data_IF_821833822738
#
_entry.id   IF_821833822738
#
_cell.length_a   1.000
_cell.length_b   1.000
_cell.length_c   1.000
_cell.angle_alpha   90.00
_cell.angle_beta   90.00
_cell.angle_gamma   90.00
#
_symmetry.space_group_name_H-M   'P 1'
#
loop_
_entity.id
_entity.type
_entity.pdbx_description
1 polymer ?
#
# COMPACT_ATOMS: atom_id res chain seq x y z
N UNK A 1 -22.17 38.75 -4.86
CA UNK A 1 -21.51 37.78 -4.07
C UNK A 1 -21.20 36.95 -5.64
N UNK A 2 -20.09 36.12 -5.80
CA UNK A 2 -19.91 34.82 -6.57
C UNK A 2 -20.13 33.50 -5.53
N UNK A 3 -21.67 33.19 -6.16
CA UNK A 3 -21.90 31.81 -6.10
C UNK A 3 -21.25 30.70 -6.72
N UNK A 4 -20.41 30.17 -5.84
CA UNK A 4 -19.52 28.50 -6.85
C UNK A 4 -20.10 27.52 -6.01
N UNK A 5 -20.41 26.39 -7.25
CA UNK A 5 -21.10 25.18 -7.09
C UNK A 5 -19.75 24.65 -6.95
N UNK A 6 -20.19 23.20 -5.90
CA UNK A 6 -19.34 22.26 -5.11
C UNK A 6 -20.33 20.68 -5.35
N UNK A 7 -19.53 20.23 -6.38
CA UNK A 7 -19.88 19.07 -6.92
C UNK A 7 -19.23 17.70 -6.16
N UNK A 8 -20.39 17.24 -5.35
CA UNK A 8 -20.18 16.18 -4.27
C UNK A 8 -20.29 14.99 -5.49
N UNK A 9 -19.72 13.16 -5.07
CA UNK A 9 -19.46 12.67 -5.92
C UNK A 9 -20.42 11.43 -5.60
N UNK A 10 -21.49 11.80 -4.51
CA UNK A 10 -22.96 10.69 -4.53
C UNK A 10 -22.65 10.03 -3.75
N UNK A 11 -21.51 9.62 -3.27
CA UNK A 11 -21.58 8.09 -1.94
C UNK A 11 -21.48 6.89 -2.69
N UNK A 12 -20.84 6.96 -3.22
CA UNK A 12 -21.07 5.57 -4.37
C UNK A 12 -20.69 4.18 -3.14
N UNK A 13 -21.11 3.26 -3.47
CA UNK A 13 -21.11 1.93 -2.62
C UNK A 13 -20.24 1.78 -2.89
N UNK A 14 -19.42 1.00 -1.50
CA UNK A 14 -18.43 0.25 -1.76
C UNK A 14 -17.56 -1.34 -2.54
N UNK A 15 -19.20 -1.64 -3.16
CA UNK A 15 -18.73 -2.96 -4.05
C UNK A 15 -18.02 -2.28 -5.12
N UNK A 16 -17.85 -1.19 -5.66
CA UNK A 16 -17.46 -0.57 -7.17
C UNK A 16 -16.64 0.42 -6.83
N UNK A 17 -15.34 -0.76 -7.85
CA UNK A 17 -13.85 -0.65 -7.88
C UNK A 17 -13.49 0.02 -8.61
N UNK A 18 -14.06 0.44 -9.22
CA UNK A 18 -14.26 1.07 -10.95
C UNK A 18 -14.65 2.58 -10.86
N UNK A 19 -13.80 3.72 -11.54
CA UNK A 19 -14.01 5.07 -11.51
C UNK A 19 -15.19 5.11 -12.28
N UNK A 20 -16.53 6.62 -11.94
CA UNK A 20 -17.71 6.46 -12.32
C UNK A 20 -17.27 7.79 -12.92
N UNK A 21 -18.29 8.13 -13.69
CA UNK A 21 -18.34 9.59 -14.73
C UNK A 21 -18.43 11.12 -13.49
N UNK A 22 -19.28 10.31 -12.54
CA UNK A 22 -19.87 11.37 -11.10
C UNK A 22 -18.67 11.63 -10.74
N UNK A 23 -17.38 11.14 -10.39
CA UNK A 23 -16.28 10.91 -9.12
C UNK A 23 -15.15 12.17 -10.12
N UNK A 24 -15.53 12.05 -11.64
CA UNK A 24 -14.43 12.64 -12.50
C UNK A 24 -15.57 14.29 -12.16
N UNK A 25 -16.48 14.56 -12.60
CA UNK A 25 -17.14 15.73 -13.02
C UNK A 25 -17.23 16.35 -11.14
N UNK A 26 -16.91 15.77 -10.11
CA UNK A 26 -16.38 16.11 -8.29
C UNK A 26 -14.95 16.42 -8.16
N UNK A 27 -14.39 16.10 -9.00
CA UNK A 27 -13.05 16.27 -9.03
C UNK A 27 -12.65 17.09 -10.03
N UNK A 28 -13.18 17.33 -11.05
CA UNK A 28 -13.16 18.69 -11.65
C UNK A 28 -14.17 19.88 -11.20
N UNK A 29 -14.52 19.66 -10.65
CA UNK A 29 -14.94 20.54 -9.05
C UNK A 29 -14.05 20.87 -8.21
N UNK A 30 -14.02 19.83 -7.43
CA UNK A 30 -12.69 20.29 -6.28
C UNK A 30 -11.32 21.47 -7.12
N UNK A 31 -11.12 20.80 -8.10
CA UNK A 31 -9.89 21.32 -8.73
C UNK A 31 -10.62 22.63 -8.74
N UNK A 32 -10.94 23.48 -9.88
CA UNK A 32 -11.43 24.68 -9.75
C UNK A 32 -11.87 25.68 -8.20
N UNK A 33 -12.63 24.78 -7.28
CA UNK A 33 -12.88 24.64 -6.25
C UNK A 33 -11.77 25.73 -5.44
N UNK A 34 -10.55 25.02 -5.62
CA UNK A 34 -9.23 25.00 -4.99
C UNK A 34 -8.76 26.35 -5.52
N UNK A 35 -9.31 26.36 -6.83
CA UNK A 35 -8.56 28.05 -7.26
C UNK A 35 -9.59 29.21 -6.45
N UNK A 36 -10.35 29.10 -6.31
CA UNK A 36 -11.17 30.04 -5.42
C UNK A 36 -11.36 30.30 -3.66
N UNK A 37 -9.67 29.22 -3.40
CA UNK A 37 -9.60 29.11 -1.97
C UNK A 37 -10.23 27.76 -1.39
N UNK A 38 -11.06 27.23 -1.64
CA UNK A 38 -12.04 26.48 -1.14
C UNK A 38 -11.79 24.91 -1.47
N UNK A 39 -11.00 24.54 -0.62
CA UNK A 39 -10.46 23.28 0.08
C UNK A 39 -9.07 23.41 0.44
N UNK A 40 -8.69 21.97 0.49
CA UNK A 40 -7.37 21.57 0.63
C UNK A 40 -6.59 21.29 0.09
N UNK A 41 -5.76 21.30 0.20
CA UNK A 41 -4.34 20.69 -0.77
C UNK A 41 -3.22 19.45 0.28
N UNK A 42 -3.46 18.41 -0.96
CA UNK A 42 -2.88 17.22 0.05
C UNK A 42 -1.21 17.06 0.35
N UNK A 43 -1.14 16.68 1.71
CA UNK A 43 0.50 16.51 1.92
C UNK A 43 1.11 14.99 1.51
N UNK A 44 1.91 15.00 0.75
CA UNK A 44 2.11 13.56 -0.05
C UNK A 44 3.49 12.23 1.04
N UNK A 45 3.80 13.38 1.96
CA UNK A 45 4.53 12.63 2.91
C UNK A 45 3.61 12.08 4.38
N UNK A 46 2.81 12.73 4.63
CA UNK A 46 1.70 12.53 5.76
C UNK A 46 1.45 10.72 5.20
N UNK A 47 1.74 9.96 6.66
CA UNK A 47 1.35 8.97 6.53
C UNK A 47 0.28 7.94 6.26
N UNK A 48 -0.84 9.36 6.35
CA UNK A 48 -2.43 9.19 5.83
C UNK A 48 -2.72 8.51 4.58
N UNK A 49 -1.32 9.10 3.52
CA UNK A 49 -1.40 9.01 2.19
C UNK A 49 -0.35 8.10 1.97
N UNK A 50 0.28 7.53 2.59
CA UNK A 50 1.36 6.29 2.44
C UNK A 50 0.64 4.68 3.01
N UNK A 51 0.66 4.05 2.24
CA UNK A 51 0.31 2.66 2.52
C UNK A 51 1.59 2.04 2.50
N UNK A 52 1.21 0.48 3.86
CA UNK A 52 2.17 -0.25 3.11
C UNK A 52 1.82 -1.65 2.62
N UNK A 53 2.38 -2.12 1.51
CA UNK A 53 2.36 -3.28 1.39
C UNK A 53 2.90 -4.47 1.97
N UNK A 54 2.17 -5.21 2.03
CA UNK A 54 2.54 -6.96 3.01
C UNK A 54 3.39 -7.48 1.58
N UNK A 55 3.78 -8.83 2.25
CA UNK A 55 3.92 -9.75 1.50
C UNK A 55 2.68 -10.76 0.93
N UNK A 56 1.72 -10.68 1.41
CA UNK A 56 0.17 -11.63 1.12
C UNK A 56 -0.10 -10.66 -0.17
N UNK A 57 -0.12 -8.79 -0.12
CA UNK A 57 -0.95 -9.09 -1.26
C UNK A 57 0.64 -8.46 -2.50
N UNK A 58 1.44 -8.53 -1.78
CA UNK A 58 2.93 -8.01 -3.59
C UNK A 58 2.64 -10.09 -4.13
N UNK A 59 2.73 -11.02 -3.31
CA UNK A 59 2.04 -12.58 -4.02
C UNK A 59 0.67 -12.97 -4.60
N UNK A 60 -0.37 -12.01 -4.23
CA UNK A 60 -1.54 -11.80 -4.70
C UNK A 60 -1.54 -10.99 -5.98
N UNK A 61 -0.91 -9.88 -6.03
CA UNK A 61 -0.55 -9.59 -7.42
C UNK A 61 0.19 -10.37 -8.82
N UNK A 62 1.27 -11.18 -8.35
CA UNK A 62 2.13 -11.70 -8.88
C UNK A 62 1.18 -12.87 -9.15
N UNK A 63 0.83 -13.65 -8.37
CA UNK A 63 -0.19 -14.52 -8.95
C UNK A 63 -1.54 -14.12 -9.50
N UNK A 64 -2.56 -12.90 -9.37
CA UNK A 64 -2.86 -12.64 -10.63
C UNK A 64 -2.54 -12.35 -11.93
N UNK A 65 -0.88 -11.42 -11.92
CA UNK A 65 -0.58 -12.17 -13.33
C UNK A 65 -0.36 -13.46 -13.72
N UNK A 66 0.07 -14.29 -13.08
CA UNK A 66 0.37 -15.74 -13.69
C UNK A 66 -1.46 -16.09 -14.09
N UNK A 67 -2.27 -15.92 -13.66
CA UNK A 67 -3.38 -16.65 -13.97
C UNK A 67 -4.05 -15.85 -15.04
N UNK A 68 -3.81 -14.30 -15.21
CA UNK A 68 -4.39 -13.99 -16.20
C UNK A 68 -3.45 -14.58 -17.62
N UNK A 69 -2.79 -14.83 -17.69
CA UNK A 69 -1.48 -15.51 -18.58
C UNK A 69 -1.79 -17.01 -18.52
N UNK A 70 -2.31 -17.69 -17.63
CA UNK A 70 -3.04 -18.69 -17.88
C UNK A 70 -3.89 -18.97 -18.21
N UNK A 71 -4.84 -18.01 -18.40
CA UNK A 71 -6.30 -17.57 -19.08
C UNK A 71 -6.20 -17.35 -20.01
N UNK A 72 -5.50 -16.88 -20.77
CA UNK A 72 -4.84 -16.65 -22.58
C UNK A 72 -4.95 -18.09 -22.76
N UNK A 73 -4.14 -18.99 -21.89
CA UNK A 73 -3.33 -19.91 -22.62
C UNK A 73 -4.86 -21.12 -22.94
N UNK A 74 -5.50 -21.30 -21.62
CA UNK A 74 -6.64 -21.51 -21.98
C UNK A 74 -7.75 -21.33 -22.94
N UNK A 75 -7.91 -20.04 -23.37
CA UNK A 75 -8.86 -19.61 -24.27
C UNK A 75 -8.43 -19.82 -25.64
N UNK A 76 -7.09 -19.53 -25.49
CA UNK A 76 -6.24 -20.56 -27.05
C UNK A 76 -6.83 -22.07 -27.41
N UNK A 77 -6.28 -22.46 -26.16
CA UNK A 77 -6.64 -24.36 -26.38
C UNK A 77 -7.69 -24.66 -26.84
N UNK A 78 -8.85 -23.58 -25.78
CA UNK A 78 -9.97 -23.90 -26.27
C UNK A 78 -10.53 -23.79 -27.88
N UNK A 79 -10.28 -22.76 -28.25
CA UNK A 79 -10.43 -22.33 -29.70
C UNK A 79 -9.81 -23.33 -31.02
N UNK A 80 -9.30 -24.17 -29.94
CA UNK A 80 -8.06 -25.21 -31.36
C UNK A 80 -8.72 -26.67 -31.26
N UNK A 81 -8.95 -26.86 -30.13
CA UNK A 81 -9.48 -28.37 -29.50
C UNK A 81 -10.84 -28.46 -29.73
N UNK A 82 -11.14 -29.87 -29.97
CA UNK A 82 -12.32 -30.41 -30.75
C UNK A 82 -13.30 -30.84 -28.79
N UNK A 83 -14.57 -30.53 -29.28
CA UNK A 83 -15.68 -30.33 -27.66
C UNK A 83 -15.87 -31.34 -27.11
N UNK A 84 -15.73 -31.99 -28.07
CA UNK A 84 -16.41 -33.44 -27.27
C UNK A 84 -15.82 -34.60 -26.59
N UNK A 85 -14.15 -34.47 -26.82
CA UNK A 85 -12.87 -35.16 -26.12
C UNK A 85 -12.10 -34.03 -24.98
N UNK A 86 -12.77 -32.55 -24.89
CA UNK A 86 -12.15 -32.19 -24.16
C UNK A 86 -12.22 -32.00 -22.71
N UNK A 87 -11.15 -32.27 -21.56
CA UNK A 87 -11.34 -32.06 -20.48
C UNK A 87 -10.34 -31.02 -19.71
N UNK A 88 -11.27 -30.94 -19.03
CA UNK A 88 -10.47 -29.08 -17.97
C UNK A 88 -8.76 -29.38 -17.62
N UNK A 89 -8.25 -30.57 -16.72
CA UNK A 89 -7.53 -30.83 -16.81
C UNK A 89 -6.54 -30.69 -18.39
N UNK A 90 -6.79 -30.78 -19.71
CA UNK A 90 -6.11 -30.49 -20.74
C UNK A 90 -5.74 -29.29 -21.15
N UNK A 91 -6.74 -28.51 -20.53
CA UNK A 91 -6.94 -26.96 -20.90
C UNK A 91 -5.56 -26.17 -19.86
N UNK A 92 -5.70 -26.41 -18.56
CA UNK A 92 -5.11 -26.02 -17.46
C UNK A 92 -3.84 -26.19 -18.21
N UNK A 93 -2.52 -24.88 -17.78
CA UNK A 93 -1.08 -25.37 -17.80
C UNK A 93 -0.74 -24.38 -16.97
N UNK A 94 -0.06 -25.13 -15.50
CA UNK A 94 0.30 -24.60 -14.25
C UNK A 94 1.55 -23.62 -14.34
N UNK A 95 2.14 -24.23 -15.58
CA UNK A 95 3.81 -23.57 -15.42
C UNK A 95 3.81 -21.87 -15.67
N UNK A 96 2.98 -21.28 -16.31
CA UNK A 96 3.28 -19.65 -15.80
C UNK A 96 2.97 -19.13 -14.47
N UNK A 97 1.71 -20.12 -13.81
CA UNK A 97 1.59 -19.40 -12.37
C UNK A 97 2.91 -19.81 -11.55
N UNK A 98 3.69 -21.30 -11.90
CA UNK A 98 4.73 -21.38 -11.07
C UNK A 98 5.56 -20.84 -11.01
N UNK A 99 6.09 -19.77 -12.55
CA UNK A 99 7.06 -18.83 -12.96
C UNK A 99 7.11 -17.41 -12.11
N UNK A 100 5.59 -16.93 -12.08
CA UNK A 100 5.70 -15.81 -11.67
C UNK A 100 6.08 -16.01 -10.09
N UNK A 101 5.35 -17.17 -9.39
CA UNK A 101 6.13 -17.18 -7.62
C UNK A 101 7.32 -17.57 -8.18
N UNK A 102 7.78 -17.85 -8.43
CA UNK A 102 9.36 -18.25 -8.60
C UNK A 102 10.36 -17.53 -8.94
N UNK A 103 9.89 -16.36 -9.52
CA UNK A 103 10.56 -15.19 -10.45
C UNK A 103 10.24 -13.87 -8.94
N UNK A 104 9.16 -14.08 -8.24
CA UNK A 104 8.86 -13.20 -7.25
C UNK A 104 10.09 -13.41 -6.23
N UNK A 105 9.97 -14.86 -5.74
CA UNK A 105 10.65 -14.94 -4.33
C UNK A 105 12.54 -14.90 -5.02
N UNK A 106 12.53 -15.36 -6.08
CA UNK A 106 14.11 -15.59 -7.07
C UNK A 106 15.24 -13.97 -6.75
N UNK A 107 14.18 -13.21 -7.32
CA UNK A 107 14.56 -12.20 -8.06
C UNK A 107 13.92 -10.84 -8.06
N UNK A 108 13.23 -10.56 -6.64
CA UNK A 108 12.29 -9.25 -6.15
C UNK A 108 13.53 -8.92 -5.32
N UNK A 109 13.92 -7.45 -5.58
CA UNK A 109 14.48 -6.14 -4.59
C UNK A 109 13.64 -6.41 -3.32
N UNK A 110 12.82 -6.74 -2.97
CA UNK A 110 12.05 -7.16 -1.91
C UNK A 110 12.30 -8.01 -0.92
N UNK A 111 12.34 -9.08 -1.87
CA UNK A 111 12.16 -10.89 -1.20
C UNK A 111 14.81 -11.01 -1.02
N UNK A 112 14.62 -10.71 0.17
CA UNK A 112 15.52 -10.68 0.35
C UNK A 112 16.69 -11.61 0.91
N UNK A 113 18.02 -11.50 1.26
CA UNK A 113 18.85 -13.02 2.48
C UNK A 113 18.63 -12.00 3.48
N UNK A 114 17.90 -12.90 4.59
CA UNK A 114 17.60 -12.85 5.94
C UNK A 114 19.27 -11.73 7.06
N UNK A 115 19.12 -11.01 7.50
CA UNK A 115 20.16 -10.90 8.60
C UNK A 115 19.95 -11.72 9.42
N UNK A 116 21.02 -12.95 9.97
CA UNK A 116 20.71 -13.58 10.86
C UNK A 116 21.93 -13.45 11.74
N UNK A 117 22.99 -12.53 12.00
CA UNK A 117 23.54 -12.34 12.41
C UNK A 117 23.43 -12.37 14.34
N UNK A 118 22.67 -12.01 14.71
CA UNK A 118 22.06 -12.16 15.73
C UNK A 118 20.57 -11.52 15.94
N UNK A 119 19.70 -12.59 16.88
CA UNK A 119 18.56 -12.12 17.15
C UNK A 119 17.84 -11.13 17.05
N UNK A 120 18.61 -9.74 17.69
CA UNK A 120 17.78 -8.23 16.97
C UNK A 120 18.13 -7.82 15.65
N UNK A 121 19.18 -8.26 15.07
CA UNK A 121 19.01 -7.91 13.10
C UNK A 121 17.72 -8.99 12.75
N UNK A 122 18.14 -9.82 13.10
CA UNK A 122 16.91 -11.04 12.99
C UNK A 122 15.39 -10.51 12.80
N UNK A 123 15.10 -9.53 14.02
CA UNK A 123 13.85 -9.15 14.19
C UNK A 123 13.52 -7.75 13.84
N UNK A 124 14.63 -7.31 13.80
CA UNK A 124 14.69 -5.60 12.67
C UNK A 124 14.51 -5.90 11.76
N UNK A 125 15.22 -6.66 10.52
CA UNK A 125 14.75 -6.82 9.60
C UNK A 125 13.58 -7.64 8.87
N UNK A 126 13.03 -8.25 9.75
CA UNK A 126 11.61 -8.75 9.66
C UNK A 126 10.22 -7.47 10.42
N UNK A 127 10.60 -6.39 10.49
CA UNK A 127 10.02 -5.55 10.79
C UNK A 127 10.64 -4.23 9.91
N UNK A 128 11.65 -4.11 9.11
CA UNK A 128 11.73 -2.63 8.16
C UNK A 128 10.64 -2.87 7.31
N UNK A 129 10.49 -1.47 7.07
CA UNK A 129 9.81 -0.88 5.96
C UNK A 129 10.75 -0.41 4.70
N UNK A 130 10.66 -0.87 3.40
CA UNK A 130 10.73 -0.13 2.46
C UNK A 130 10.12 0.77 1.50
N UNK A 131 10.69 2.25 1.33
CA UNK A 131 9.98 2.46 0.12
C UNK A 131 10.55 2.53 -1.44
N UNK A 132 12.00 1.31 -1.06
CA UNK A 132 12.42 1.04 -2.33
C UNK A 132 11.46 -0.30 -3.41
N UNK A 133 11.34 -0.27 -4.37
CA UNK A 133 11.20 -1.18 -4.95
C UNK A 133 10.13 -1.38 -5.99
N UNK A 134 9.60 -2.30 -7.21
CA UNK A 134 8.35 -2.03 -8.30
C UNK A 134 7.26 -1.24 -7.89
N UNK A 135 6.97 0.17 -8.16
CA UNK A 135 6.02 0.61 -8.05
C UNK A 135 6.25 1.41 -6.56
N UNK A 136 7.67 1.59 -5.93
CA UNK A 136 7.57 2.71 -5.63
C UNK A 136 8.92 3.64 -5.55
N UNK A 137 9.89 4.12 -4.91
CA UNK A 137 10.59 5.28 -5.25
C UNK A 137 12.50 4.67 -5.82
N UNK A 138 13.29 4.92 -6.51
CA UNK A 138 14.13 5.06 -6.94
C UNK A 138 15.44 5.66 -5.97
N UNK A 139 16.44 5.01 -6.36
CA UNK A 139 17.56 6.22 -5.32
C UNK A 139 17.80 7.74 -5.66
N UNK A 140 17.93 7.75 -6.88
CA UNK A 140 17.70 8.96 -8.03
C UNK A 140 16.88 9.81 -7.95
N UNK A 141 15.80 9.04 -7.75
CA UNK A 141 14.24 10.04 -7.52
C UNK A 141 13.65 10.64 -6.16
N UNK A 142 14.47 9.93 -5.26
CA UNK A 142 13.96 10.21 -3.46
C UNK A 142 14.58 11.59 -3.48
N UNK A 143 14.30 12.77 -3.93
CA UNK A 143 14.53 13.93 -3.09
C UNK A 143 14.84 13.88 -1.52
N UNK A 144 15.43 15.33 -0.89
CA UNK A 144 14.92 15.43 0.52
C UNK A 144 14.07 15.29 1.36
N UNK A 145 13.00 16.06 0.56
CA UNK A 145 11.37 15.85 1.31
C UNK A 145 11.18 14.35 1.95
N UNK A 146 11.04 13.53 0.53
CA UNK A 146 10.89 12.02 1.03
C UNK A 146 11.60 11.20 2.30
N UNK A 147 12.73 11.66 2.60
CA UNK A 147 13.76 11.40 3.26
C UNK A 147 13.61 12.00 4.80
N UNK A 148 12.77 12.90 4.57
CA UNK A 148 12.76 13.76 6.22
C UNK A 148 12.09 13.41 7.01
N UNK A 149 12.24 13.39 8.10
CA UNK A 149 10.94 12.72 9.24
C UNK A 149 10.10 13.72 9.37
N UNK A 150 8.79 13.18 8.94
CA UNK A 150 7.75 13.38 9.21
C UNK A 150 7.17 13.84 10.30
N UNK A 151 5.81 14.48 10.84
CA UNK A 151 5.39 14.67 12.45
C UNK A 151 4.64 13.55 12.74
N UNK A 152 3.62 12.25 11.56
CA UNK A 152 3.10 11.85 11.47
C UNK A 152 3.69 10.39 12.02
N UNK A 153 4.98 10.33 11.75
CA UNK A 153 5.39 9.62 12.11
C UNK A 153 5.57 8.82 13.45
N UNK A 154 5.31 9.84 14.56
CA UNK A 154 5.28 9.77 15.47
C UNK A 154 4.57 8.15 15.88
N UNK A 155 5.30 7.52 17.07
CA UNK A 155 4.36 6.88 17.32
C UNK A 155 4.23 4.99 16.52
N UNK A 156 4.62 5.62 14.74
CA UNK A 156 4.17 4.91 13.60
C UNK A 156 5.78 4.12 13.47
N UNK A 157 6.59 4.73 13.26
CA UNK A 157 7.57 4.58 12.72
C UNK A 157 9.04 5.28 13.17
N UNK A 158 10.17 4.26 13.17
CA UNK A 158 11.28 5.11 14.13
C UNK A 158 11.63 5.77 13.34
N UNK A 159 11.74 7.32 14.52
CA UNK A 159 12.65 8.32 13.43
C UNK A 159 14.36 8.01 13.62
N UNK A 160 14.77 7.29 14.49
CA UNK A 160 16.05 7.21 14.55
C UNK A 160 17.02 5.76 13.85
N UNK A 161 15.88 4.84 13.62
CA UNK A 161 16.41 3.34 13.07
C UNK A 161 16.68 3.36 11.76
N UNK A 162 17.41 4.37 10.49
CA UNK A 162 17.47 4.43 9.26
C UNK A 162 19.06 4.11 9.32
N UNK A 163 19.54 3.15 7.91
CA UNK A 163 20.90 2.99 7.47
C UNK A 163 21.63 3.88 7.12
N UNK A 164 22.82 4.53 7.36
CA UNK A 164 22.88 5.82 7.20
C UNK A 164 23.69 5.84 5.47
N UNK A 165 23.88 6.62 5.04
CA UNK A 165 24.26 6.61 3.28
C UNK A 165 23.36 7.02 2.52
N UNK A 166 23.44 6.37 1.24
CA UNK A 166 22.69 6.00 0.15
C UNK A 166 20.97 5.77 0.46
N UNK A 167 20.73 5.21 1.19
CA UNK A 167 19.68 4.71 1.63
C UNK A 167 18.84 5.55 2.77
N UNK A 168 19.57 6.43 3.33
CA UNK A 168 19.02 7.38 4.71
C UNK A 168 17.20 7.94 4.40
N UNK A 169 16.52 7.31 4.97
CA UNK A 169 15.25 8.05 5.13
C UNK A 169 14.18 7.20 4.29
N UNK A 170 14.79 6.15 3.67
CA UNK A 170 14.08 5.10 2.45
C UNK A 170 13.71 3.87 3.11
N UNK A 171 14.63 3.17 3.86
CA UNK A 171 14.55 2.27 4.97
C UNK A 171 14.23 2.27 6.27
N UNK A 172 12.97 2.45 7.04
CA UNK A 172 12.37 2.70 8.10
C UNK A 172 12.56 1.29 9.03
N UNK A 173 12.42 1.49 10.53
CA UNK A 173 11.79 0.03 11.09
C UNK A 173 10.24 1.07 11.43
N UNK A 174 9.59 -0.18 11.48
CA UNK A 174 8.10 0.05 12.63
C UNK A 174 8.64 -0.27 13.56
N UNK A 175 8.05 1.38 14.84
CA UNK A 175 7.89 1.48 15.67
C UNK A 175 7.41 0.69 16.85
N UNK A 176 7.62 -0.06 18.29
CA UNK A 176 7.25 -1.10 18.99
C UNK A 176 5.79 -1.35 19.40
N UNK A 177 5.15 -0.49 19.08
CA UNK A 177 3.37 -0.43 19.67
C UNK A 177 2.44 -0.45 18.27
N UNK A 178 3.48 -0.03 17.12
CA UNK A 178 2.82 0.07 15.88
C UNK A 178 1.90 -1.06 15.42
N UNK A 179 0.74 -0.54 14.57
CA UNK A 179 0.35 -2.05 14.43
C UNK A 179 -0.20 -1.64 12.43
N UNK A 180 -0.23 -2.62 11.76
CA UNK A 180 -0.95 -2.50 10.28
C UNK A 180 -2.49 -2.87 10.00
N UNK A 181 -3.23 -1.89 9.60
CA UNK A 181 -4.54 -2.19 10.09
C UNK A 181 -5.20 -2.47 8.57
N UNK A 182 -6.17 -3.15 8.13
CA UNK A 182 -6.91 -3.86 7.40
C UNK A 182 -6.52 -3.33 5.88
N UNK A 183 -6.22 -1.86 6.02
CA UNK A 183 -6.10 -1.19 4.51
C UNK A 183 -4.77 -1.20 4.34
N UNK A 184 -3.85 -1.07 5.12
CA UNK A 184 -2.48 -0.76 5.08
C UNK A 184 -2.02 -0.42 5.39
N UNK A 185 -2.56 0.47 6.57
CA UNK A 185 -2.03 2.11 7.15
C UNK A 185 -1.36 1.88 8.52
N UNK A 186 -0.37 2.08 9.34
CA UNK A 186 -0.05 2.28 10.62
C UNK A 186 -0.69 2.86 11.41
N UNK A 187 -1.32 2.14 12.27
CA UNK A 187 -1.36 2.82 13.80
C UNK A 187 -0.89 2.58 15.10
N UNK A 188 -1.39 3.55 15.87
CA UNK A 188 -0.46 3.95 17.05
C UNK A 188 -1.80 3.65 18.13
N UNK A 189 -1.41 3.04 19.35
CA UNK A 189 -2.91 2.95 20.84
C UNK A 189 -2.41 4.33 21.20
N UNK A 190 -3.23 5.09 21.84
CA UNK A 190 -3.34 5.95 22.24
C UNK A 190 -4.28 5.80 23.50
N UNK A 191 -4.24 6.08 25.17
CA UNK A 191 -5.40 6.17 26.17
C UNK A 191 -6.36 7.45 25.18
N UNK A 192 -7.67 7.18 26.29
CA UNK A 192 -8.63 7.66 25.83
C UNK A 192 -8.99 8.74 26.73
N UNK A 193 -9.35 10.42 26.68
CA UNK A 193 -9.47 11.12 27.85
C UNK A 193 -10.89 11.33 27.67
N UNK A 194 -11.33 11.05 28.69
CA UNK A 194 -12.96 11.30 29.07
C UNK A 194 -13.01 12.66 28.91
N UNK A 195 -14.06 12.89 27.94
CA UNK A 195 -13.87 13.90 27.39
C UNK A 195 -15.34 15.14 28.62
N UNK A 196 -16.16 14.26 29.70
CA UNK A 196 -16.66 14.68 30.35
C UNK A 196 -15.60 15.17 32.05
N UNK A 197 -14.82 14.39 32.13
CA UNK A 197 -14.60 14.09 33.37
C UNK A 197 -13.03 14.78 33.26
N UNK A 198 -12.77 14.88 31.86
CA UNK A 198 -11.01 15.26 31.73
C UNK A 198 -9.82 14.40 32.19
N UNK A 199 -10.52 12.99 32.65
CA UNK A 199 -9.79 11.81 33.59
C UNK A 199 -9.15 10.95 32.36
N UNK A 200 -7.88 10.99 32.37
CA UNK A 200 -6.97 9.85 31.35
C UNK A 200 -8.03 8.18 32.19
N UNK A 201 -8.42 7.37 31.11
CA UNK A 201 -9.46 6.25 30.73
C UNK A 201 -8.30 5.46 30.81
N UNK A 202 -8.22 3.61 31.31
CA UNK A 202 -7.38 2.70 30.70
C UNK A 202 -8.19 1.91 29.71
N UNK A 203 -8.84 2.88 28.46
CA UNK A 203 -9.31 2.42 27.35
C UNK A 203 -8.37 2.70 26.69
N UNK A 204 -7.67 1.92 25.68
CA UNK A 204 -6.70 2.04 24.47
C UNK A 204 -7.46 1.99 23.35
N UNK A 205 -7.26 3.38 22.00
CA UNK A 205 -8.03 3.10 21.14
C UNK A 205 -6.74 3.58 19.92
N UNK A 206 -6.40 2.53 18.87
CA UNK A 206 -5.65 2.54 17.82
C UNK A 206 -6.19 3.70 17.08
N UNK A 207 -5.02 4.67 16.94
CA UNK A 207 -5.39 5.74 15.59
C UNK A 207 -4.44 5.80 14.70
N UNK A 208 -5.21 6.03 13.58
CA UNK A 208 -4.26 6.58 11.96
C UNK A 208 -3.52 7.68 12.49
N UNK A 209 -2.92 7.78 11.28
CA UNK A 209 -2.45 8.62 11.11
C UNK A 209 -3.31 10.05 10.53
#
# INVERSE_FOLDING_TARGET
EREVNVIGNGYPEAAVKTVRPADIIASMSYFLNLMEGIGNVDDIDHLGNRRIRSVGELLQNQFRIGLARMERVVRERMSIQDTETLTPQQLINIRPVVASIKEFFGSSQLSQFMDQTNPLGELTHKRRLSALGPGGLTRDRAGYEVRDVHYSHYGRMCPIETPEGPNIGLINSLSSYAKVNKFGFIETPYRRVDRETGRVTDQIDYLTA
#
